data_IF_822927110859
#
_entry.id   IF_822927110859
#
_cell.length_a   1.000
_cell.length_b   1.000
_cell.length_c   1.000
_cell.angle_alpha   90.00
_cell.angle_beta   90.00
_cell.angle_gamma   90.00
#
_symmetry.space_group_name_H-M   'P 1'
#
loop_
_entity.id
_entity.type
_entity.pdbx_description
1 polymer ?
#
# COMPACT_ATOMS: atom_id res chain seq x y z
N UNK A 1 3.75 5.76 -24.02
CA UNK A 1 3.72 6.41 -22.68
C UNK A 1 3.00 5.95 -22.04
N UNK A 2 3.37 5.49 -20.63
CA UNK A 2 2.23 5.17 -19.64
C UNK A 2 1.16 5.47 -19.35
N UNK A 3 -0.19 4.23 -19.37
CA UNK A 3 -1.08 4.47 -19.18
C UNK A 3 -1.85 4.33 -18.57
N UNK A 4 -2.26 5.27 -17.01
CA UNK A 4 -2.75 5.29 -16.15
C UNK A 4 -4.22 4.00 -15.44
N UNK A 5 -4.98 3.96 -16.75
CA UNK A 5 -5.76 3.23 -17.02
C UNK A 5 -5.35 1.32 -17.30
N UNK A 6 -4.10 1.19 -16.95
CA UNK A 6 -3.37 0.12 -17.02
C UNK A 6 -3.63 -0.27 -15.52
N UNK A 7 -3.67 0.44 -14.53
CA UNK A 7 -3.73 -0.01 -13.14
C UNK A 7 -5.03 0.67 -12.60
N UNK A 8 -6.10 1.16 -13.27
CA UNK A 8 -7.14 1.08 -13.03
C UNK A 8 -7.21 2.48 -12.46
N UNK A 9 -6.30 3.62 -13.41
CA UNK A 9 -6.36 5.26 -12.76
C UNK A 9 -5.56 5.16 -11.17
N UNK A 10 -4.78 4.47 -10.98
CA UNK A 10 -4.52 3.82 -9.16
C UNK A 10 -3.37 4.71 -9.35
N UNK A 11 -3.05 5.59 -8.60
CA UNK A 11 -1.66 5.90 -8.53
C UNK A 11 -0.60 5.14 -7.67
N UNK A 12 -1.12 4.16 -7.32
CA UNK A 12 -0.60 2.98 -6.33
C UNK A 12 -0.66 1.70 -6.30
N UNK A 13 -0.55 0.54 -6.70
CA UNK A 13 -0.96 -0.87 -6.54
C UNK A 13 -0.67 -1.60 -5.02
N UNK A 14 -0.42 -1.09 -4.21
CA UNK A 14 -0.77 -1.23 -2.86
C UNK A 14 -1.69 -1.30 -1.70
N UNK A 15 -2.07 -0.37 -2.24
CA UNK A 15 -3.47 0.05 -1.36
C UNK A 15 -4.22 -0.67 -0.74
N UNK A 16 -4.80 -1.38 -1.83
CA UNK A 16 -5.96 -2.11 -1.24
C UNK A 16 -5.34 -3.44 -0.31
N UNK A 17 -4.26 -3.40 -0.51
CA UNK A 17 -3.45 -4.93 0.47
C UNK A 17 -3.24 -3.78 1.60
N UNK A 18 -2.71 -2.84 2.05
CA UNK A 18 -2.29 -2.69 2.45
C UNK A 18 -4.19 -2.33 3.60
N UNK A 19 -4.74 -1.48 3.06
CA UNK A 19 -5.99 -1.60 3.80
C UNK A 19 -6.34 -3.26 4.72
N UNK A 20 -6.37 -3.74 3.78
CA UNK A 20 -6.86 -5.51 4.15
C UNK A 20 -6.10 -5.70 5.46
N UNK A 21 -4.96 -5.85 5.33
CA UNK A 21 -3.55 -5.90 6.70
C UNK A 21 -3.77 -5.01 7.33
N UNK A 22 -4.25 -4.02 7.17
CA UNK A 22 -4.58 -2.72 8.60
C UNK A 22 -5.70 -3.27 9.03
N UNK A 23 -7.00 -4.00 8.48
CA UNK A 23 -8.21 -4.28 8.97
C UNK A 23 -8.04 -5.54 9.32
N UNK A 24 -7.22 -6.27 8.84
CA UNK A 24 -6.87 -7.93 9.56
C UNK A 24 -5.92 -7.96 11.93
N UNK A 25 -5.04 -6.75 11.24
CA UNK A 25 -4.51 -6.58 12.41
C UNK A 25 -5.18 -5.35 13.64
N UNK A 26 -6.14 -5.27 12.95
CA UNK A 26 -7.38 -4.44 14.08
C UNK A 26 -6.93 -2.74 13.91
N UNK A 27 -6.66 -2.97 13.24
CA UNK A 27 -5.87 -1.31 13.36
C UNK A 27 -6.85 -0.16 12.58
N UNK A 28 -7.05 0.88 13.44
CA UNK A 28 -7.53 2.01 12.52
C UNK A 28 -6.55 2.79 11.94
N UNK A 29 -7.13 3.75 11.12
CA UNK A 29 -6.44 4.47 10.24
C UNK A 29 -5.39 5.20 11.27
N UNK A 30 -5.71 6.10 12.14
CA UNK A 30 -5.21 6.84 12.96
C UNK A 30 -4.22 6.27 13.73
N UNK A 31 -4.36 4.59 13.87
CA UNK A 31 -3.36 3.96 14.96
C UNK A 31 -2.28 3.77 14.07
N UNK A 32 -2.39 3.50 12.75
CA UNK A 32 -1.90 3.12 11.85
C UNK A 32 -0.64 4.35 11.54
N UNK A 33 -1.46 5.79 11.32
CA UNK A 33 -0.70 7.03 11.15
C UNK A 33 0.67 7.27 12.79
N UNK A 34 -0.13 6.64 14.09
CA UNK A 34 0.49 6.60 14.57
C UNK A 34 1.96 5.75 14.83
N UNK A 35 1.69 4.77 14.55
CA UNK A 35 3.45 3.93 14.00
C UNK A 35 3.96 4.16 13.53
N UNK A 36 3.18 4.58 12.36
CA UNK A 36 4.50 5.01 11.20
C UNK A 36 4.87 5.86 12.09
N UNK A 37 4.45 7.10 12.43
CA UNK A 37 5.36 8.14 13.27
C UNK A 37 6.64 7.53 14.02
N UNK A 38 6.23 6.80 14.69
CA UNK A 38 7.15 6.47 15.84
C UNK A 38 8.43 6.07 14.88
N UNK A 39 8.36 5.29 13.79
CA UNK A 39 8.97 5.45 12.53
C UNK A 39 9.79 6.27 12.01
N UNK A 40 9.37 7.55 12.30
CA UNK A 40 9.84 8.78 11.51
C UNK A 40 9.15 8.92 9.89
N UNK A 41 8.08 8.34 10.03
CA UNK A 41 7.31 8.28 8.90
C UNK A 41 6.08 9.07 8.49
N UNK A 42 5.76 9.90 8.09
CA UNK A 42 5.32 11.38 8.83
C UNK A 42 3.95 10.57 7.51
N UNK A 43 2.62 10.44 7.97
CA UNK A 43 1.86 10.13 6.85
C UNK A 43 0.41 10.46 7.69
N UNK A 44 -0.31 11.27 7.44
CA UNK A 44 -1.68 11.40 8.25
C UNK A 44 -2.99 10.59 7.74
N UNK A 45 -3.87 10.70 8.67
CA UNK A 45 -5.16 9.67 8.68
C UNK A 45 -5.52 9.93 7.33
N UNK A 46 -5.54 11.73 6.61
CA UNK A 46 -6.36 11.78 5.79
C UNK A 46 -5.33 11.07 4.19
N UNK A 47 -3.87 11.28 4.07
CA UNK A 47 -3.40 10.78 3.32
C UNK A 47 -3.45 9.65 3.20
N UNK A 48 -3.16 8.47 4.33
CA UNK A 48 -3.44 7.56 4.79
C UNK A 48 -4.64 6.38 3.71
N UNK A 49 -5.95 7.13 4.11
CA UNK A 49 -7.18 6.71 3.75
C UNK A 49 -6.84 7.52 1.92
N UNK A 50 -6.28 8.16 1.30
CA UNK A 50 -6.12 8.33 -0.24
C UNK A 50 -5.12 7.44 -0.63
N UNK A 51 -4.39 7.03 0.32
CA UNK A 51 -3.49 6.01 0.07
C UNK A 51 -3.76 4.42 -0.39
N UNK A 52 -5.04 3.99 0.61
CA UNK A 52 -5.75 2.86 0.64
C UNK A 52 -6.79 3.01 -0.51
N UNK A 53 -6.99 3.79 -1.18
CA UNK A 53 -8.13 4.15 -2.43
C UNK A 53 -6.81 4.41 -3.59
N UNK A 54 -5.82 4.05 -3.69
CA UNK A 54 -4.91 4.45 -4.57
C UNK A 54 -4.46 5.83 -5.06
N UNK A 55 -5.00 6.40 -4.19
CA UNK A 55 -5.45 8.31 -4.94
C UNK A 55 -4.23 9.06 -4.38
N UNK A 56 -3.26 8.03 -3.72
CA UNK A 56 -1.71 8.78 -3.42
C UNK A 56 -0.59 7.77 -3.82
N UNK A 57 0.47 8.42 -4.47
CA UNK A 57 1.33 7.79 -4.50
C UNK A 57 2.06 7.29 -2.80
N UNK A 58 2.94 6.14 -3.41
CA UNK A 58 3.67 5.65 -2.51
C UNK A 58 5.01 5.59 -2.26
N UNK A 59 5.75 6.18 -1.43
CA UNK A 59 7.17 6.18 -1.49
C UNK A 59 7.68 5.21 -0.83
N UNK A 60 8.84 4.46 -1.36
CA UNK A 60 10.10 3.40 -0.70
C UNK A 60 9.72 3.38 0.63
N UNK A 61 9.88 3.92 1.09
CA UNK A 61 10.32 4.26 2.32
C UNK A 61 9.12 3.45 3.24
N UNK A 62 7.94 4.26 2.88
CA UNK A 62 6.63 4.29 3.22
C UNK A 62 6.29 2.87 3.22
N UNK A 63 6.53 2.01 1.93
CA UNK A 63 6.17 0.90 1.42
C UNK A 63 6.96 -0.10 2.74
N UNK A 64 8.32 -0.19 3.18
CA UNK A 64 9.24 -0.13 3.91
C UNK A 64 8.31 -0.73 5.29
N UNK A 65 8.08 0.73 5.70
CA UNK A 65 7.83 1.11 6.87
C UNK A 65 6.19 -0.20 7.13
N UNK A 66 5.01 0.04 6.19
CA UNK A 66 4.08 -0.26 6.16
C UNK A 66 4.49 -2.38 6.21
N UNK A 67 5.46 -2.67 5.41
CA UNK A 67 6.16 -3.84 5.52
C UNK A 67 6.15 -4.49 7.19
N UNK A 68 6.89 -3.46 7.41
CA UNK A 68 7.24 -3.64 9.32
C UNK A 68 6.20 -4.15 10.01
N UNK A 69 5.59 -2.94 10.41
CA UNK A 69 4.23 -2.52 10.76
C UNK A 69 3.26 -4.13 10.80
N UNK A 70 3.28 -4.13 9.70
CA UNK A 70 2.33 -5.76 9.39
C UNK A 70 3.40 -6.96 9.27
N UNK A 71 4.55 -7.10 9.99
CA UNK A 71 4.95 -7.75 9.75
C UNK A 71 5.47 -9.11 8.61
N UNK A 72 5.33 -8.65 7.47
CA UNK A 72 5.01 -8.92 6.15
C UNK A 72 6.60 -8.35 5.12
N UNK A 73 6.73 -9.71 4.20
CA UNK A 73 7.81 -8.95 3.10
C UNK A 73 7.28 -7.82 2.20
N UNK A 74 8.09 -6.63 2.08
CA UNK A 74 7.44 -5.99 1.32
C UNK A 74 6.59 -6.66 0.07
N UNK A 75 7.25 -7.56 -0.72
CA UNK A 75 6.51 -8.54 -1.90
C UNK A 75 5.17 -8.74 -1.71
N UNK A 76 5.04 -8.65 -0.01
CA UNK A 76 3.47 -9.32 0.08
C UNK A 76 2.63 -7.74 -0.14
N UNK A 77 3.18 -6.85 0.39
CA UNK A 77 2.70 -6.00 -0.49
C UNK A 77 2.09 -5.61 -1.72
N UNK A 78 3.22 -6.32 -2.38
CA UNK A 78 3.00 -5.71 -4.02
C UNK A 78 2.14 -7.50 -4.57
N UNK A 79 1.57 -8.48 -3.60
CA UNK A 79 1.47 -9.81 -4.11
C UNK A 79 0.15 -9.54 -5.31
N UNK A 80 -1.03 -8.90 -4.91
CA UNK A 80 -1.80 -9.22 -5.79
C UNK A 80 -1.36 -8.23 -7.38
N UNK A 81 -0.79 -7.31 -7.15
CA UNK A 81 -0.17 -6.56 -8.57
C UNK A 81 0.87 -7.37 -9.49
N UNK A 82 1.66 -8.41 -8.84
CA UNK A 82 2.69 -9.19 -9.41
C UNK A 82 1.50 -10.33 -10.08
N UNK A 83 0.86 -10.71 -9.25
CA UNK A 83 -0.25 -12.07 -9.66
C UNK A 83 -0.56 -11.51 -10.76
N UNK A 84 -1.04 -10.84 -10.95
CA UNK A 84 -1.63 -9.76 -12.10
C UNK A 84 -1.03 -9.67 -13.13
N UNK A 85 0.14 -9.24 -12.62
CA UNK A 85 1.14 -8.99 -14.33
C UNK A 85 1.76 -10.64 -14.14
N UNK A 86 2.13 -11.03 -13.64
CA UNK A 86 2.13 -13.04 -14.17
C UNK A 86 1.19 -13.34 -14.81
N UNK A 87 0.07 -13.37 -14.39
CA UNK A 87 -1.19 -13.65 -15.39
C UNK A 87 -1.08 -12.98 -16.95
N UNK A 88 -0.80 -12.02 -16.96
CA UNK A 88 -0.91 -11.18 -18.41
C UNK A 88 0.27 -11.96 -19.17
N UNK A 89 1.05 -12.09 -18.11
CA UNK A 89 2.56 -12.20 -19.20
C UNK A 89 3.13 -13.79 -19.17
N UNK A 90 1.75 -14.77 -19.01
CA UNK A 90 1.59 -15.99 -19.05
C UNK A 90 1.41 -16.74 -20.08
N UNK A 91 0.69 -15.72 -21.27
CA UNK A 91 0.24 -16.75 -22.52
C UNK A 91 1.40 -17.26 -23.11
#
# INVERSE_FOLDING_TARGET
MYQSSKYNNKLNVTGKKIKELRIKNHLSLSNLSIKLALMGIDISKPSLHKLENGNRIIKDYELYGLSEIFNVPVSELLSDFASEMNKNNAS
#
